data_IF_428240648452
#
_entry.id   IF_428240648452
#
_cell.length_a   1.000
_cell.length_b   1.000
_cell.length_c   1.000
_cell.angle_alpha   90.00
_cell.angle_beta   90.00
_cell.angle_gamma   90.00
#
_symmetry.space_group_name_H-M   'P 1'
#
loop_
_entity.id
_entity.type
_entity.pdbx_description
1 polymer ?
#
# COMPACT_ATOMS: atom_id res chain seq x y z
N UNK A 1 48.64 18.40 22.94
CA UNK A 1 47.13 19.16 22.60
C UNK A 1 46.57 18.31 21.03
N UNK A 2 45.33 16.82 21.81
CA UNK A 2 45.58 16.67 20.58
C UNK A 2 43.89 16.35 19.61
N UNK A 3 43.88 17.30 18.39
CA UNK A 3 42.77 18.04 18.19
C UNK A 3 41.84 17.29 18.06
N UNK A 4 40.56 16.94 18.64
CA UNK A 4 39.25 15.88 18.20
C UNK A 4 39.28 15.70 16.71
N UNK A 5 38.08 14.78 16.63
CA UNK A 5 36.98 14.96 16.03
C UNK A 5 37.11 13.84 14.64
N UNK A 6 37.03 12.35 14.99
CA UNK A 6 36.32 11.72 13.56
C UNK A 6 35.17 12.45 13.62
N UNK A 7 35.05 13.22 12.02
CA UNK A 7 33.52 13.57 11.48
C UNK A 7 33.73 12.97 10.24
N UNK A 8 32.20 11.62 10.49
CA UNK A 8 31.71 12.02 9.29
C UNK A 8 32.21 12.06 8.03
N UNK A 9 32.29 10.55 7.30
CA UNK A 9 31.01 10.86 6.07
C UNK A 9 31.08 9.31 5.39
N UNK A 10 30.29 7.91 6.48
CA UNK A 10 29.37 7.51 5.47
C UNK A 10 28.68 8.31 4.55
N UNK A 11 29.15 8.42 3.59
CA UNK A 11 28.88 8.75 2.24
C UNK A 11 28.28 7.17 1.20
N UNK A 12 27.29 5.96 2.07
CA UNK A 12 26.61 5.83 1.35
C UNK A 12 25.71 6.12 0.74
N UNK A 13 25.39 6.96 -0.24
CA UNK A 13 24.06 7.52 -0.97
C UNK A 13 24.32 6.23 -1.88
N UNK A 14 23.69 5.06 -1.13
CA UNK A 14 22.63 3.91 -1.89
C UNK A 14 21.85 4.47 -3.09
N UNK A 15 22.90 4.67 -4.11
CA UNK A 15 22.21 4.59 -5.26
C UNK A 15 21.58 3.29 -5.78
N UNK A 16 20.58 3.02 -5.69
CA UNK A 16 19.79 1.86 -5.49
C UNK A 16 19.04 2.73 -6.68
N UNK A 17 19.53 2.57 -7.90
CA UNK A 17 18.53 2.45 -9.49
C UNK A 17 17.51 1.70 -9.32
N UNK A 18 16.84 1.92 -8.63
CA UNK A 18 15.43 1.49 -8.81
C UNK A 18 14.48 2.42 -9.85
N UNK A 19 14.80 1.77 -11.27
CA UNK A 19 14.06 1.80 -11.93
C UNK A 19 12.44 1.96 -10.76
N UNK A 20 11.82 3.09 -10.90
CA UNK A 20 11.02 3.39 -10.30
C UNK A 20 9.59 2.59 -10.19
N UNK A 21 9.29 1.07 -9.01
CA UNK A 21 8.23 0.42 -9.39
C UNK A 21 7.18 1.05 -9.45
N UNK A 22 6.40 1.64 -10.39
CA UNK A 22 5.75 2.62 -10.86
C UNK A 22 4.11 2.26 -10.11
N UNK A 23 3.91 0.61 -9.68
CA UNK A 23 2.57 0.34 -9.56
C UNK A 23 3.24 -0.84 -8.50
N UNK A 24 2.23 -1.01 -7.71
CA UNK A 24 2.03 -1.81 -6.66
C UNK A 24 0.77 -2.77 -6.76
N UNK A 25 0.86 -4.01 -6.45
CA UNK A 25 -0.07 -5.35 -7.25
C UNK A 25 -0.86 -5.22 -5.18
N UNK A 26 -2.08 -4.67 -4.64
CA UNK A 26 -3.06 -4.67 -4.11
C UNK A 26 -3.77 -5.72 -4.24
N UNK A 27 -4.43 -6.33 -3.23
CA UNK A 27 -5.54 -7.90 -2.92
C UNK A 27 -6.42 -7.49 -1.50
N UNK A 28 -7.68 -8.05 -2.26
CA UNK A 28 -8.08 -7.86 -0.54
C UNK A 28 -8.88 -9.04 -1.00
N UNK A 29 -8.21 -9.95 0.51
CA UNK A 29 -8.55 -11.45 0.56
C UNK A 29 -9.86 -11.73 0.92
N UNK A 30 -10.70 -10.91 1.40
CA UNK A 30 -12.27 -11.44 1.23
C UNK A 30 -13.09 -11.68 -0.04
N UNK A 31 -12.63 -11.05 -1.11
CA UNK A 31 -13.19 -11.02 -2.68
C UNK A 31 -12.10 -11.22 -3.82
N UNK A 32 -11.17 -11.84 -3.11
CA UNK A 32 -9.90 -12.01 -4.39
C UNK A 32 -10.27 -11.34 -5.48
N UNK A 33 -9.85 -10.11 -5.22
CA UNK A 33 -9.69 -8.92 -5.92
C UNK A 33 -8.82 -7.95 -5.90
N UNK A 34 -7.96 -7.88 -7.23
CA UNK A 34 -6.62 -7.21 -7.21
C UNK A 34 -6.77 -6.17 -8.40
N UNK A 35 -6.08 -5.15 -8.09
CA UNK A 35 -5.56 -4.40 -8.85
C UNK A 35 -4.06 -3.26 -8.52
N UNK A 36 -3.25 -3.31 -9.39
CA UNK A 36 -2.36 -2.17 -9.65
C UNK A 36 -2.50 -0.89 -9.27
N UNK A 37 -2.19 -0.30 -8.85
CA UNK A 37 -2.23 0.87 -7.94
C UNK A 37 -0.77 1.57 -8.20
N UNK A 38 -0.82 2.82 -8.94
CA UNK A 38 0.33 3.94 -9.20
C UNK A 38 1.14 4.25 -8.10
N UNK A 39 2.26 4.52 -7.60
CA UNK A 39 3.05 4.53 -6.56
C UNK A 39 2.93 6.63 -7.03
N UNK A 40 3.23 7.29 -5.97
CA UNK A 40 3.41 8.66 -6.62
C UNK A 40 4.39 9.43 -6.61
N UNK A 41 5.26 10.36 -6.88
CA UNK A 41 6.07 10.67 -7.34
C UNK A 41 7.38 10.39 -6.00
N UNK A 42 6.95 10.63 -5.06
CA UNK A 42 7.92 10.17 -3.94
C UNK A 42 7.93 8.95 -3.51
N UNK A 43 7.29 8.01 -4.21
CA UNK A 43 7.57 6.72 -4.28
C UNK A 43 6.82 6.16 -3.28
N UNK A 44 5.87 6.81 -2.67
CA UNK A 44 5.17 6.30 -1.11
C UNK A 44 3.39 6.21 -2.12
N UNK A 45 2.78 5.00 -1.36
CA UNK A 45 2.12 4.77 -1.93
C UNK A 45 0.13 5.62 -1.18
N UNK A 46 -0.17 6.02 -2.11
CA UNK A 46 -1.06 7.18 -1.43
C UNK A 46 -2.25 6.13 -0.82
N UNK A 47 -2.93 6.49 0.15
CA UNK A 47 -4.52 5.76 0.86
C UNK A 47 -5.57 5.87 -0.28
N UNK A 48 -5.91 7.15 -0.49
CA UNK A 48 -6.80 8.08 -1.00
C UNK A 48 -6.43 6.87 -2.73
N UNK A 49 -5.33 6.37 -3.23
CA UNK A 49 -5.52 5.91 -4.47
C UNK A 49 -5.62 4.46 -4.33
N UNK A 50 -5.71 3.94 -2.98
CA UNK A 50 -6.09 2.53 -2.56
C UNK A 50 -7.31 2.71 -2.36
N UNK A 51 -8.00 3.44 -1.75
CA UNK A 51 -9.62 3.84 -0.93
C UNK A 51 -10.29 3.96 -2.45
N UNK A 52 -10.03 4.68 -3.58
CA UNK A 52 -10.77 3.98 -4.93
C UNK A 52 -11.24 2.48 -4.93
N UNK A 53 -10.16 1.88 -4.97
CA UNK A 53 -10.89 0.71 -5.53
C UNK A 53 -11.17 -0.06 -3.67
N UNK A 54 -10.84 -0.06 -3.00
CA UNK A 54 -10.85 -0.68 -1.57
C UNK A 54 -11.58 0.18 -0.45
N UNK A 55 -12.51 0.98 -0.97
CA UNK A 55 -13.08 2.07 0.32
C UNK A 55 -13.39 1.61 1.64
N UNK A 56 -13.10 0.10 2.18
CA UNK A 56 -12.77 -0.29 3.40
C UNK A 56 -11.39 -0.40 3.93
N UNK A 57 -10.53 -0.04 3.24
CA UNK A 57 -9.02 -0.25 3.38
C UNK A 57 -9.16 0.85 4.86
N UNK A 58 -8.20 0.07 5.77
CA UNK A 58 -7.79 1.35 6.97
C UNK A 58 -6.23 0.88 6.75
N UNK A 59 -6.14 0.34 5.85
CA UNK A 59 -4.07 -0.20 6.26
C UNK A 59 -4.09 -1.33 5.07
N UNK A 60 -2.76 -1.54 4.92
CA UNK A 60 -1.96 -2.41 3.77
C UNK A 60 -1.17 -3.33 4.68
N UNK A 61 -0.99 -4.75 4.75
CA UNK A 61 0.04 -5.63 4.83
C UNK A 61 0.38 -6.40 3.56
N UNK A 62 1.86 -7.03 3.92
CA UNK A 62 2.58 -8.01 3.45
C UNK A 62 3.22 -9.08 3.95
N UNK A 63 3.12 -10.23 3.19
CA UNK A 63 3.38 -11.80 3.79
C UNK A 63 4.87 -11.53 3.57
N UNK A 64 5.64 -11.74 4.78
CA UNK A 64 7.25 -11.94 4.67
C UNK A 64 7.83 -13.29 3.92
N UNK A 65 8.89 -13.14 3.73
CA UNK A 65 9.27 -14.67 3.45
C UNK A 65 9.17 -16.13 4.29
N UNK A 66 9.50 -15.63 5.65
CA UNK A 66 9.22 -16.43 7.24
C UNK A 66 7.44 -16.92 7.18
N UNK A 67 7.06 -16.32 6.21
CA UNK A 67 5.82 -16.44 5.98
C UNK A 67 4.33 -15.92 6.99
N UNK A 68 5.03 -14.79 7.83
CA UNK A 68 4.23 -13.96 8.73
C UNK A 68 3.82 -12.99 8.38
N UNK A 69 2.64 -12.22 8.53
CA UNK A 69 2.03 -11.16 7.64
C UNK A 69 2.47 -9.79 8.47
N UNK A 70 3.00 -8.82 8.03
CA UNK A 70 3.26 -7.63 8.56
C UNK A 70 2.77 -6.64 8.02
N UNK A 71 2.07 -5.42 8.89
CA UNK A 71 1.16 -4.05 8.48
C UNK A 71 2.06 -3.36 8.25
N UNK A 72 2.10 -2.53 6.90
CA UNK A 72 2.71 -1.39 6.45
C UNK A 72 2.52 -0.39 7.25
N UNK A 73 4.05 0.83 7.50
CA UNK A 73 3.87 1.59 8.12
C UNK A 73 3.04 2.94 7.35
N UNK A 74 2.68 4.05 7.79
CA UNK A 74 2.19 5.51 7.29
C UNK A 74 2.86 6.30 7.75
N UNK A 75 2.56 7.35 6.96
CA UNK A 75 3.33 8.76 6.99
C UNK A 75 2.87 8.99 8.41
N UNK A 76 3.30 9.96 9.05
CA UNK A 76 2.70 10.88 10.14
C UNK A 76 1.36 11.79 9.76
N UNK A 77 1.47 11.59 8.45
CA UNK A 77 0.08 12.23 8.05
C UNK A 77 -1.04 11.72 7.67
N UNK A 78 -0.77 9.90 7.99
CA UNK A 78 -1.37 8.83 7.56
C UNK A 78 -2.03 9.01 5.99
N UNK A 79 -1.71 9.74 5.21
CA UNK A 79 -2.05 9.89 3.96
C UNK A 79 -1.45 8.79 2.87
N UNK A 80 -0.01 8.21 2.93
CA UNK A 80 0.84 7.64 2.70
C UNK A 80 1.22 6.23 3.32
N UNK A 81 1.34 5.11 2.53
CA UNK A 81 1.99 4.17 3.01
C UNK A 81 3.28 4.49 2.42
N UNK A 82 4.38 3.51 3.98
CA UNK A 82 5.77 3.39 3.65
C UNK A 82 6.05 2.60 2.99
N UNK A 83 6.84 2.32 1.66
CA UNK A 83 7.63 0.99 1.52
C UNK A 83 8.06 0.22 2.39
N UNK A 84 8.21 -1.48 2.20
CA UNK A 84 9.26 -2.01 3.50
C UNK A 84 10.54 -1.54 3.37
N UNK A 85 11.47 -2.08 4.07
CA UNK A 85 13.08 -1.47 3.80
C UNK A 85 13.56 -2.04 2.43
N UNK A 86 12.82 -3.30 2.37
CA UNK A 86 13.47 -3.55 0.90
C UNK A 86 12.87 -3.09 -0.44
N UNK A 87 11.92 -1.83 -0.31
CA UNK A 87 10.80 -1.22 -1.23
C UNK A 87 10.38 -2.04 -1.73
N UNK A 88 9.53 -1.40 -2.47
CA UNK A 88 8.15 -1.87 -3.27
C UNK A 88 8.80 -3.43 -3.94
N UNK A 89 7.87 -4.64 -4.51
CA UNK A 89 8.60 -5.72 -5.14
C UNK A 89 7.62 -6.16 -5.90
N UNK A 90 7.75 -6.02 -7.41
CA UNK A 90 7.07 -6.40 -8.68
C UNK A 90 6.28 -7.59 -8.21
N UNK A 91 7.04 -8.93 -7.19
CA UNK A 91 5.95 -9.58 -7.17
C UNK A 91 5.74 -10.09 -5.46
N UNK A 92 5.56 -8.84 -5.43
CA UNK A 92 4.64 -8.69 -3.80
C UNK A 92 3.34 -8.01 -3.62
N UNK A 93 2.61 -9.14 -3.49
CA UNK A 93 0.63 -8.64 -3.29
C UNK A 93 0.64 -7.94 -1.47
N UNK A 94 0.47 -6.76 -1.65
CA UNK A 94 -0.09 -6.17 -0.44
C UNK A 94 -1.70 -6.68 -0.24
N UNK A 95 -1.95 -6.60 0.68
CA UNK A 95 -3.13 -6.93 1.37
C UNK A 95 -4.28 -6.19 2.21
N UNK A 96 -5.01 -5.90 1.80
CA UNK A 96 -6.41 -4.81 2.25
C UNK A 96 -6.37 -5.04 3.73
N UNK A 97 -5.77 -4.39 4.77
CA UNK A 97 -6.71 -4.57 6.45
C UNK A 97 -7.28 -3.48 5.84
N UNK A 98 -8.64 -4.19 6.65
CA UNK A 98 -10.17 -3.28 6.23
C UNK A 98 -10.98 -3.23 7.72
N UNK A 99 -10.97 -2.33 8.16
CA UNK A 99 -11.49 -2.32 9.62
C UNK A 99 -13.07 -3.31 9.85
N UNK A 100 -13.01 -4.07 10.50
CA UNK A 100 -14.47 -4.91 10.65
C UNK A 100 -16.15 -4.38 9.94
N UNK A 101 -16.15 -2.72 10.51
CA UNK A 101 -17.40 -2.23 9.77
C UNK A 101 -17.17 -1.98 8.69
N UNK A 102 -17.81 -3.13 8.09
CA UNK A 102 -17.81 -3.60 6.22
C UNK A 102 -18.75 -2.29 5.56
N UNK A 103 -18.17 -1.24 5.40
CA UNK A 103 -18.97 -0.95 4.17
C UNK A 103 -18.81 -1.76 2.93
N UNK A 104 -20.05 -2.53 2.50
CA UNK A 104 -20.35 -2.84 1.27
C UNK A 104 -20.08 -2.19 -0.25
N UNK A 105 -19.27 -2.74 -0.67
CA UNK A 105 -19.23 -2.05 -2.26
C UNK A 105 -20.23 -1.69 -2.42
N UNK A 106 -20.38 -0.56 -3.64
CA UNK A 106 -21.72 -0.15 -3.88
C UNK A 106 -22.44 -1.31 -4.99
N UNK A 107 -21.67 -2.16 -5.38
CA UNK A 107 -22.37 -3.05 -6.23
C UNK A 107 -23.38 -4.06 -5.92
N UNK A 108 -23.86 -3.87 -4.43
CA UNK A 108 -24.82 -4.45 -4.14
C UNK A 108 -25.77 -3.46 -4.51
N UNK A 109 -25.75 -2.03 -4.15
CA UNK A 109 -27.06 -0.99 -4.68
C UNK A 109 -27.00 -1.07 -6.25
N UNK A 110 -26.56 -1.06 -7.23
CA UNK A 110 -26.69 -1.30 -8.40
C UNK A 110 -27.78 -2.69 -9.22
N UNK A 111 -27.24 -3.23 -8.48
CA UNK A 111 -28.31 -4.61 -8.70
C UNK A 111 -29.66 -4.51 -8.11
N UNK A 112 -29.77 -3.26 -6.99
CA UNK A 112 -31.06 -3.20 -6.47
C UNK A 112 -32.04 -2.55 -7.49
N UNK A 113 -31.08 -1.48 -7.93
CA UNK A 113 -32.28 -0.44 -8.77
C UNK A 113 -32.20 -1.16 -10.42
N UNK A 114 -31.18 -2.26 -10.35
CA UNK A 114 -31.64 -2.75 -11.65
C UNK A 114 -33.06 -3.60 -11.88
N UNK A 115 -33.37 -4.28 -10.14
CA UNK A 115 -34.69 -5.46 -10.15
C UNK A 115 -35.59 -4.14 -9.83
N UNK A 116 -36.02 -3.25 -10.10
CA UNK A 116 -37.14 -2.44 -9.74
C UNK A 116 -37.77 -1.55 -10.51
N UNK A 117 -37.25 -2.09 -11.70
CA UNK A 117 -37.99 -1.57 -13.48
C UNK A 117 -38.45 -2.74 -14.02
N UNK A 118 -39.84 -3.36 -13.10
CA UNK A 118 -40.94 -3.75 -13.54
C UNK A 118 -41.73 -4.09 -13.03
N UNK A 119 -42.54 -2.72 -12.93
CA UNK A 119 -44.20 -2.12 -12.93
C UNK A 119 -44.52 -1.02 -14.06
#
# INVERSE_FOLDING_TARGET
MINSAASDNCNIASNIDTSKIEHVLVENKLFSFRRYIPTGADGLLKLTDVEVYFPEVVGLEYKLESGHYCILSMTEERDKFIPPADGWKQNCVFFVVANGEKKTPIIDQILTDFLFWEK
#
